data_IF_489667067608
#
_entry.id   IF_489667067608
#
_cell.length_a   1.000
_cell.length_b   1.000
_cell.length_c   1.000
_cell.angle_alpha   90.00
_cell.angle_beta   90.00
_cell.angle_gamma   90.00
#
_symmetry.space_group_name_H-M   'P 1'
#
loop_
_entity.id
_entity.type
_entity.pdbx_description
1 polymer ?
#
# COMPACT_ATOMS: atom_id res chain seq x y z
N UNK A 1 30.67 -15.00 35.89
CA UNK A 1 29.48 -14.45 36.74
C UNK A 1 28.23 -14.00 35.86
N UNK A 2 29.05 -13.01 35.00
CA UNK A 2 28.68 -11.95 34.11
C UNK A 2 27.32 -12.35 32.82
N UNK A 3 27.46 -13.88 32.20
CA UNK A 3 26.98 -14.02 31.19
C UNK A 3 25.32 -14.70 31.70
N UNK A 4 25.41 -14.81 33.00
CA UNK A 4 23.59 -14.97 33.68
C UNK A 4 23.08 -13.81 33.89
N UNK A 5 24.08 -12.95 34.04
CA UNK A 5 23.32 -11.46 34.26
C UNK A 5 22.83 -10.81 32.80
N UNK A 6 23.81 -10.89 31.78
CA UNK A 6 23.20 -10.03 30.80
C UNK A 6 22.37 -11.09 30.04
N UNK A 7 21.77 -12.23 30.38
CA UNK A 7 20.51 -12.76 30.12
C UNK A 7 19.62 -13.15 30.36
N UNK A 8 19.45 -12.54 32.33
CA UNK A 8 18.55 -12.29 32.51
C UNK A 8 18.02 -10.93 32.62
N UNK A 9 19.00 -9.96 31.95
CA UNK A 9 18.65 -8.52 31.58
C UNK A 9 18.11 -8.56 29.99
N UNK A 10 18.39 -9.11 29.24
CA UNK A 10 17.87 -9.66 27.84
C UNK A 10 16.54 -10.35 27.71
N UNK A 11 15.93 -11.39 28.64
CA UNK A 11 15.37 -12.16 29.10
C UNK A 11 13.94 -11.42 29.05
N UNK A 12 14.22 -10.34 30.07
CA UNK A 12 13.08 -9.46 30.35
C UNK A 12 12.90 -7.73 30.08
N UNK A 13 14.11 -7.59 28.78
CA UNK A 13 13.32 -7.06 27.81
C UNK A 13 12.71 -7.45 27.03
N UNK A 14 12.74 -8.85 26.42
CA UNK A 14 12.28 -9.54 25.35
C UNK A 14 10.45 -9.94 26.13
N UNK A 15 10.58 -9.82 27.20
CA UNK A 15 9.16 -10.10 27.86
C UNK A 15 8.74 -8.79 28.04
N UNK A 16 9.07 -7.89 28.24
CA UNK A 16 8.26 -6.68 28.08
C UNK A 16 7.89 -6.19 26.40
N UNK A 17 8.31 -6.96 25.52
CA UNK A 17 8.28 -6.63 23.99
C UNK A 17 6.89 -7.23 23.71
N UNK A 18 6.44 -8.39 24.45
CA UNK A 18 5.43 -9.43 24.16
C UNK A 18 3.87 -8.07 24.64
N UNK A 19 4.02 -7.39 25.87
CA UNK A 19 3.38 -6.40 26.71
C UNK A 19 2.32 -5.34 25.90
N UNK A 20 2.98 -5.16 24.45
CA UNK A 20 2.69 -3.57 23.88
C UNK A 20 0.94 -3.57 23.83
N UNK A 21 0.49 -4.33 23.87
CA UNK A 21 -0.93 -4.74 24.69
C UNK A 21 -1.74 -5.08 25.46
N UNK A 22 -1.40 -5.01 27.04
CA UNK A 22 -2.51 -5.93 27.81
C UNK A 22 -3.24 -5.49 27.90
N UNK A 23 -4.45 -6.12 27.81
CA UNK A 23 -6.28 -5.73 28.08
C UNK A 23 -6.68 -5.28 26.86
N UNK A 24 -6.01 -5.24 25.73
CA UNK A 24 -7.40 -4.32 24.92
C UNK A 24 -8.33 -5.20 24.09
N UNK A 25 -9.51 -4.57 24.40
CA UNK A 25 -10.95 -4.83 23.60
C UNK A 25 -11.18 -5.19 22.29
N UNK A 26 -10.04 -5.46 21.35
CA UNK A 26 -10.15 -6.05 19.91
C UNK A 26 -11.54 -5.57 19.08
N UNK A 27 -12.83 -6.21 20.23
CA UNK A 27 -13.97 -6.15 19.42
C UNK A 27 -14.43 -4.53 19.56
N UNK A 28 -14.52 -4.02 20.78
CA UNK A 28 -14.85 -2.76 20.76
C UNK A 28 -13.42 -1.51 19.47
N UNK A 29 -12.51 -1.32 19.56
CA UNK A 29 -11.87 -0.91 18.50
C UNK A 29 -12.47 -1.40 17.01
N UNK A 30 -12.56 -3.06 16.77
CA UNK A 30 -13.34 -3.21 15.84
C UNK A 30 -14.67 -2.44 15.52
N UNK A 31 -15.82 -1.96 16.34
CA UNK A 31 -16.70 -1.41 16.33
C UNK A 31 -16.31 -0.08 15.82
N UNK A 32 -15.92 0.71 16.97
CA UNK A 32 -15.53 2.25 16.66
C UNK A 32 -15.25 2.49 15.21
N UNK A 33 -13.97 1.56 14.40
CA UNK A 33 -13.34 1.76 13.60
C UNK A 33 -14.63 1.62 12.34
N UNK A 34 -15.46 0.50 12.61
CA UNK A 34 -16.66 0.31 11.33
C UNK A 34 -17.44 1.68 11.41
N UNK A 35 -18.18 1.87 13.18
CA UNK A 35 -18.66 2.90 13.23
C UNK A 35 -18.41 4.41 12.11
N UNK A 36 -17.06 5.15 12.52
CA UNK A 36 -16.00 5.31 12.01
C UNK A 36 -15.92 5.82 10.06
N UNK A 37 -15.94 4.40 9.60
CA UNK A 37 -16.21 4.14 8.27
C UNK A 37 -17.13 3.90 7.42
N UNK A 38 -18.33 4.02 7.85
CA UNK A 38 -19.47 3.81 7.56
C UNK A 38 -19.97 5.50 7.31
N UNK A 39 -19.13 6.60 7.64
CA UNK A 39 -19.46 8.18 7.24
C UNK A 39 -18.57 8.48 6.90
N UNK A 40 -17.18 7.55 6.84
CA UNK A 40 -15.56 8.52 6.28
C UNK A 40 -16.25 8.02 4.86
N UNK A 41 -15.11 8.91 4.15
CA UNK A 41 -14.75 9.32 2.58
C UNK A 41 -13.74 8.23 1.98
N UNK A 42 -13.99 7.13 1.57
CA UNK A 42 -13.34 5.77 1.05
C UNK A 42 -11.85 6.46 0.31
N UNK A 43 -12.01 7.44 -0.49
CA UNK A 43 -11.29 7.69 -1.78
C UNK A 43 -10.55 8.97 -1.14
N UNK A 44 -9.11 9.50 -2.04
CA UNK A 44 -8.34 10.62 -2.25
C UNK A 44 -8.87 11.47 -3.26
N UNK A 45 -10.18 11.44 -4.17
CA UNK A 45 -10.59 12.15 -4.66
C UNK A 45 -10.54 13.66 -4.52
N UNK A 46 -11.35 14.07 -3.49
CA UNK A 46 -10.96 15.00 -2.48
C UNK A 46 -10.14 15.97 -2.48
N UNK A 47 -9.05 14.90 -2.76
CA UNK A 47 -7.63 15.64 -2.48
C UNK A 47 -6.83 15.59 -4.27
N UNK A 48 -7.25 14.96 -4.86
CA UNK A 48 -7.11 15.24 -6.20
C UNK A 48 -6.03 16.16 -6.72
N UNK A 49 -6.54 17.65 -6.83
CA UNK A 49 -6.19 18.97 -7.51
C UNK A 49 -4.86 18.84 -6.33
N UNK A 50 -4.69 18.71 -5.27
CA UNK A 50 -3.67 19.24 -4.06
C UNK A 50 -2.41 17.85 -4.40
N UNK A 51 -2.80 16.80 -4.50
CA UNK A 51 -1.97 15.72 -5.06
C UNK A 51 -1.46 15.54 -6.31
N UNK A 52 -2.09 16.46 -7.00
CA UNK A 52 -1.28 16.72 -8.50
C UNK A 52 -0.12 18.10 -8.01
N UNK A 53 -0.86 18.84 -7.65
CA UNK A 53 -0.19 20.44 -7.33
C UNK A 53 0.92 19.81 -6.64
N UNK A 54 1.26 18.64 -5.92
CA UNK A 54 2.65 18.42 -4.99
C UNK A 54 3.40 17.56 -6.15
N UNK A 55 2.71 16.90 -7.31
CA UNK A 55 3.85 16.58 -8.71
C UNK A 55 4.01 14.85 -8.07
N UNK A 56 3.21 14.37 -6.79
CA UNK A 56 2.97 12.57 -6.45
C UNK A 56 3.07 12.09 -7.85
N UNK A 57 2.29 11.97 -8.26
CA UNK A 57 1.89 11.19 -9.43
C UNK A 57 2.62 11.13 -10.67
N UNK A 58 3.71 12.23 -11.02
CA UNK A 58 4.44 12.41 -12.05
C UNK A 58 6.02 12.01 -11.49
N UNK A 59 6.34 12.45 -10.25
CA UNK A 59 7.50 11.74 -9.43
C UNK A 59 7.46 9.95 -8.97
N UNK A 60 6.04 9.85 -9.27
CA UNK A 60 5.83 7.86 -9.19
C UNK A 60 5.86 7.50 -10.81
N UNK A 61 5.52 7.90 -11.73
CA UNK A 61 5.49 7.68 -13.27
C UNK A 61 6.98 8.05 -13.43
N UNK A 62 7.87 8.72 -13.16
CA UNK A 62 8.95 8.62 -13.34
C UNK A 62 10.14 7.99 -12.97
N UNK A 63 10.08 7.64 -11.46
CA UNK A 63 10.41 6.42 -10.68
C UNK A 63 10.59 5.29 -11.34
N UNK A 64 9.03 4.41 -11.65
CA UNK A 64 8.65 3.30 -12.32
C UNK A 64 8.99 3.23 -13.32
N UNK A 65 9.05 3.99 -14.33
CA UNK A 65 9.84 4.27 -15.83
C UNK A 65 11.16 4.52 -15.64
N UNK A 66 11.96 4.34 -14.59
CA UNK A 66 13.44 4.48 -14.56
C UNK A 66 13.85 3.25 -14.11
N UNK A 67 13.06 2.77 -13.05
CA UNK A 67 12.93 0.99 -12.84
C UNK A 67 12.89 0.25 -13.88
N UNK A 68 11.75 0.42 -14.38
CA UNK A 68 11.60 -0.41 -15.70
C UNK A 68 12.61 -0.57 -16.52
N UNK A 69 13.22 0.61 -17.05
CA UNK A 69 14.06 0.53 -17.74
C UNK A 69 15.79 0.21 -17.37
N UNK A 70 16.19 0.47 -16.70
CA UNK A 70 17.00 -0.11 -15.69
C UNK A 70 16.78 -1.95 -15.18
N UNK A 71 16.41 -2.30 -14.87
CA UNK A 71 15.43 -3.73 -15.04
C UNK A 71 15.57 -4.25 -16.61
N UNK A 72 14.96 -3.86 -17.86
CA UNK A 72 15.05 -4.02 -18.94
C UNK A 72 16.43 -3.97 -19.40
N UNK A 73 16.99 -3.23 -19.54
CA UNK A 73 18.98 -3.21 -19.47
C UNK A 73 19.60 -4.26 -18.60
N UNK A 74 19.73 -4.57 -17.45
CA UNK A 74 19.94 -5.39 -17.14
C UNK A 74 19.78 -6.74 -17.63
N UNK A 75 18.35 -7.51 -18.13
CA UNK A 75 18.06 -8.86 -18.50
C UNK A 75 18.68 -8.49 -19.83
N UNK A 76 19.12 -7.14 -20.30
CA UNK A 76 19.63 -7.67 -22.33
C UNK A 76 17.97 -7.21 -23.01
N UNK A 77 17.15 -7.16 -22.70
CA UNK A 77 15.55 -6.66 -23.13
C UNK A 77 15.95 -5.16 -23.88
N UNK A 78 15.79 -5.30 -25.29
CA UNK A 78 15.33 -4.05 -26.29
C UNK A 78 14.98 -3.35 -25.55
N UNK A 79 14.95 -1.55 -25.02
CA UNK A 79 14.18 -0.29 -24.81
C UNK A 79 12.94 -0.20 -26.29
N UNK A 80 13.68 -0.52 -27.40
CA UNK A 80 12.71 -0.44 -28.99
C UNK A 80 11.32 -1.47 -28.80
N UNK A 81 10.66 -0.31 -29.68
CA UNK A 81 9.38 -0.90 -29.40
C UNK A 81 8.68 -1.98 -28.85
N UNK A 82 7.68 -2.58 -28.22
CA UNK A 82 6.52 -3.54 -28.34
C UNK A 82 6.32 -3.88 -29.95
N UNK A 83 6.83 -5.29 -29.83
CA UNK A 83 6.24 -6.15 -30.95
C UNK A 83 4.99 -5.64 -30.82
N UNK A 84 4.57 -5.30 -32.32
CA UNK A 84 2.92 -5.27 -32.53
C UNK A 84 2.31 -6.57 -32.30
N UNK A 85 1.60 -6.35 -30.95
CA UNK A 85 0.75 -7.64 -30.82
C UNK A 85 -0.68 -7.09 -31.85
N UNK A 86 -1.03 -8.03 -32.68
CA UNK A 86 -1.98 -8.19 -33.65
C UNK A 86 -3.54 -7.40 -33.07
N UNK A 87 -3.32 -6.39 -32.78
CA UNK A 87 -4.80 -5.65 -32.48
C UNK A 87 -5.41 -6.61 -30.85
N UNK A 88 -4.63 -5.97 -30.09
CA UNK A 88 -5.40 -5.23 -28.57
C UNK A 88 -5.75 -4.09 -29.11
N UNK A 89 -6.95 -3.60 -28.82
CA UNK A 89 -7.52 -2.48 -28.56
C UNK A 89 -6.40 -1.50 -27.56
N UNK A 90 -5.64 -0.31 -27.92
CA UNK A 90 -5.10 0.14 -26.94
C UNK A 90 -5.06 0.47 -25.91
N UNK A 91 -4.69 -0.34 -24.74
CA UNK A 91 -4.73 -0.30 -23.13
C UNK A 91 -4.76 1.06 -23.05
N UNK A 92 -6.15 1.45 -23.01
CA UNK A 92 -6.52 2.85 -22.95
C UNK A 92 -6.26 2.24 -21.02
N UNK A 93 -5.14 3.58 -20.76
CA UNK A 93 -4.90 3.13 -19.14
C UNK A 93 -6.70 3.88 -18.81
N UNK A 94 -6.95 2.87 -18.18
CA UNK A 94 -8.95 3.09 -17.89
C UNK A 94 -8.64 3.66 -16.48
N UNK A 95 -8.17 4.77 -16.07
CA UNK A 95 -7.98 5.51 -15.32
C UNK A 95 -9.71 5.73 -15.60
N UNK A 96 -10.30 4.50 -15.36
CA UNK A 96 -11.35 4.88 -14.38
C UNK A 96 -11.81 5.93 -13.32
N UNK A 97 -12.62 6.56 -13.62
CA UNK A 97 -12.51 7.31 -12.16
C UNK A 97 -13.32 6.03 -11.28
N UNK A 98 -12.49 6.17 -10.17
CA UNK A 98 -13.09 5.03 -9.07
C UNK A 98 -14.91 5.75 -8.73
N UNK A 99 -15.52 5.16 -9.65
CA UNK A 99 -16.91 5.63 -9.74
C UNK A 99 -17.24 4.27 -8.46
N UNK A 100 -18.13 4.71 -7.67
CA UNK A 100 -18.25 4.52 -6.11
C UNK A 100 -19.52 4.20 -6.43
N UNK A 101 -18.99 2.25 -6.84
CA UNK A 101 -20.75 1.82 -7.22
C UNK A 101 -20.13 0.28 -6.99
N UNK A 102 -19.51 -0.79 -6.33
CA UNK A 102 -19.90 -2.33 -6.09
C UNK A 102 -19.71 -2.20 -4.68
N UNK A 103 -20.59 -2.15 -4.18
CA UNK A 103 -20.96 -3.31 -2.64
C UNK A 103 -21.36 -4.47 -3.49
N UNK A 104 -20.23 -5.47 -3.47
CA UNK A 104 -20.27 -6.46 -3.46
C UNK A 104 -20.72 -7.05 -1.87
N UNK A 105 -21.71 -7.47 -1.17
CA UNK A 105 -22.23 -8.06 -0.29
C UNK A 105 -21.61 -9.49 0.17
N UNK A 106 -20.28 -9.91 0.66
CA UNK A 106 -19.88 -11.35 0.66
C UNK A 106 -21.25 -11.17 2.45
N UNK A 107 -21.74 -12.61 2.61
CA UNK A 107 -22.57 -12.73 3.42
C UNK A 107 -21.00 -13.42 4.78
N UNK A 108 -20.91 -12.87 5.66
CA UNK A 108 -20.29 -13.35 7.16
C UNK A 108 -20.85 -14.84 7.71
#
# INVERSE_FOLDING_TARGET
MHFFSTLIVASAFAASSVLAHPGHDTRHEIAERAAFMKNSKRDLSHCAEKLKARGLEARAIQRRSAIAKDVREKRGLSTSEYRKRPSLAPLTIVQAPLTSAQETQLPF
#
